data_IF_910870083411
#
_entry.id   IF_910870083411
#
_cell.length_a   1.000
_cell.length_b   1.000
_cell.length_c   1.000
_cell.angle_alpha   90.00
_cell.angle_beta   90.00
_cell.angle_gamma   90.00
#
_symmetry.space_group_name_H-M   'P 1'
#
loop_
_entity.id
_entity.type
_entity.pdbx_description
1 polymer ?
#
# COMPACT_ATOMS: atom_id res chain seq x y z
N UNK A 1 -7.81 27.69 -33.84
CA UNK A 1 -6.88 26.95 -32.21
C UNK A 1 -5.98 28.44 -32.04
N UNK A 2 -6.20 29.32 -31.39
CA UNK A 2 -5.38 30.85 -30.79
C UNK A 2 -4.51 30.16 -29.89
N UNK A 3 -3.24 29.30 -29.98
CA UNK A 3 -1.83 28.96 -29.41
C UNK A 3 -0.94 29.85 -28.74
N UNK A 4 -0.93 31.74 -29.00
CA UNK A 4 0.07 32.89 -29.12
C UNK A 4 0.35 33.27 -27.91
N UNK A 5 -0.34 32.78 -26.58
CA UNK A 5 -0.61 33.11 -25.13
C UNK A 5 -0.22 31.68 -24.46
N UNK A 6 0.34 30.95 -24.98
CA UNK A 6 0.99 29.85 -23.96
C UNK A 6 2.04 30.06 -23.40
N UNK A 7 2.42 29.73 -22.41
CA UNK A 7 3.69 30.29 -22.04
C UNK A 7 4.53 29.11 -21.87
N UNK A 8 6.26 29.30 -22.29
CA UNK A 8 7.39 28.69 -22.67
C UNK A 8 7.47 27.10 -21.83
N UNK A 9 6.70 26.75 -20.38
CA UNK A 9 7.09 25.76 -19.93
C UNK A 9 5.72 25.38 -18.90
N UNK A 10 5.03 24.22 -19.00
CA UNK A 10 3.80 24.07 -17.82
C UNK A 10 4.52 23.92 -15.88
N UNK A 11 3.34 24.13 -15.61
CA UNK A 11 3.46 24.27 -13.97
C UNK A 11 4.73 22.84 -13.57
N UNK A 12 4.79 21.64 -14.74
CA UNK A 12 5.58 20.38 -15.06
C UNK A 12 6.80 20.41 -15.58
N UNK A 13 7.07 21.52 -15.51
CA UNK A 13 8.30 22.11 -16.56
C UNK A 13 8.25 21.54 -18.21
N UNK A 14 7.17 20.76 -18.78
CA UNK A 14 7.40 20.51 -20.22
C UNK A 14 7.68 22.15 -21.26
N UNK A 15 8.04 21.27 -21.76
CA UNK A 15 7.98 22.69 -23.28
C UNK A 15 6.98 22.40 -24.23
N UNK A 16 6.43 23.72 -23.78
CA UNK A 16 5.25 23.58 -24.47
C UNK A 16 5.59 24.86 -25.82
N UNK A 17 6.18 25.13 -26.35
CA UNK A 17 7.02 26.23 -27.44
C UNK A 17 6.92 25.59 -28.68
N UNK A 18 7.21 24.21 -28.97
CA UNK A 18 6.76 23.37 -29.51
C UNK A 18 4.86 24.20 -30.00
N UNK A 19 4.03 23.58 -29.81
CA UNK A 19 2.79 24.04 -30.08
C UNK A 19 2.30 25.26 -30.22
N UNK A 20 3.26 26.40 -29.69
CA UNK A 20 3.23 27.91 -30.03
C UNK A 20 3.52 28.17 -31.80
N UNK A 21 5.44 27.56 -31.23
CA UNK A 21 5.81 27.43 -33.23
C UNK A 21 4.93 26.87 -34.16
N UNK A 22 4.49 25.66 -33.97
CA UNK A 22 3.61 25.07 -35.11
C UNK A 22 2.04 25.36 -35.56
N UNK A 23 2.15 26.41 -34.26
CA UNK A 23 0.62 26.41 -34.41
C UNK A 23 -0.80 25.26 -34.40
N UNK A 24 0.25 24.35 -33.44
CA UNK A 24 -0.61 23.42 -32.78
C UNK A 24 -0.38 21.86 -34.21
N UNK A 25 0.46 22.13 -35.71
CA UNK A 25 0.43 21.75 -36.61
C UNK A 25 1.04 20.27 -36.18
N UNK A 26 2.14 20.49 -35.05
CA UNK A 26 2.96 19.28 -34.10
C UNK A 26 1.26 18.03 -33.35
N UNK A 27 0.42 18.86 -33.12
CA UNK A 27 -0.59 17.86 -32.51
C UNK A 27 -1.01 16.25 -33.91
N UNK A 28 -0.45 15.37 -33.59
CA UNK A 28 -1.00 14.69 -34.59
C UNK A 28 -2.25 13.44 -34.39
N UNK A 29 -3.20 13.00 -35.09
CA UNK A 29 -3.67 11.81 -35.19
C UNK A 29 -4.08 11.22 -33.89
N UNK A 30 -2.79 10.38 -34.21
CA UNK A 30 -1.82 9.27 -32.89
C UNK A 30 -2.11 9.58 -31.56
N UNK A 31 -1.54 10.74 -31.19
CA UNK A 31 -1.59 11.45 -30.11
C UNK A 31 -3.27 11.56 -29.41
N UNK A 32 -4.04 12.01 -30.27
CA UNK A 32 -5.20 11.63 -29.38
C UNK A 32 -5.99 10.29 -29.33
N UNK A 33 -5.45 9.28 -30.22
CA UNK A 33 -5.63 7.87 -29.26
C UNK A 33 -5.26 7.80 -28.32
N UNK A 34 -4.09 8.56 -28.17
CA UNK A 34 -3.28 8.31 -26.75
C UNK A 34 -3.76 8.66 -25.79
N UNK A 35 -3.99 9.85 -25.59
CA UNK A 35 -4.96 11.16 -24.71
C UNK A 35 -6.04 9.70 -24.64
N UNK A 36 -7.12 9.24 -25.50
CA UNK A 36 -8.23 8.99 -25.01
C UNK A 36 -8.20 7.64 -24.77
N UNK A 37 -7.12 6.70 -24.96
CA UNK A 37 -6.88 5.19 -24.07
C UNK A 37 -6.48 5.53 -22.88
N UNK A 38 -5.56 6.61 -22.44
CA UNK A 38 -5.21 6.90 -21.25
C UNK A 38 -6.46 7.54 -20.35
N UNK A 39 -7.41 8.32 -20.77
CA UNK A 39 -8.48 9.01 -19.91
C UNK A 39 -8.99 7.24 -19.63
N UNK A 40 -9.68 6.73 -20.75
CA UNK A 40 -10.37 5.65 -20.61
C UNK A 40 -10.18 4.58 -19.16
N UNK A 41 -8.39 4.49 -19.42
CA UNK A 41 -7.94 3.54 -18.42
C UNK A 41 -7.56 3.97 -16.91
N UNK A 42 -7.33 5.48 -17.22
CA UNK A 42 -7.38 5.88 -15.94
C UNK A 42 -8.33 5.94 -14.93
N UNK A 43 -9.82 5.82 -15.95
CA UNK A 43 -10.77 6.53 -14.96
C UNK A 43 -11.90 4.71 -14.81
N UNK A 44 -11.11 3.81 -15.93
CA UNK A 44 -11.81 2.14 -15.83
C UNK A 44 -10.86 1.57 -16.12
N UNK A 45 -9.71 1.00 -15.35
CA UNK A 45 -9.15 0.07 -16.08
C UNK A 45 -9.50 -1.09 -16.83
N UNK A 46 -11.08 -1.82 -16.34
CA UNK A 46 -11.78 -2.79 -16.53
C UNK A 46 -11.65 -2.66 -18.43
N UNK A 47 -12.18 -1.55 -18.50
CA UNK A 47 -12.24 -1.24 -20.28
C UNK A 47 -10.90 -1.20 -20.65
N UNK A 48 -9.82 -2.21 -20.46
CA UNK A 48 -9.01 -2.18 -21.39
C UNK A 48 -8.96 -3.57 -22.79
N UNK A 49 -10.02 -4.35 -22.16
CA UNK A 49 -10.51 -5.16 -23.54
C UNK A 49 -11.41 -4.22 -24.56
N UNK A 50 -12.81 -3.20 -24.29
CA UNK A 50 -13.58 -3.06 -24.81
C UNK A 50 -12.85 -1.82 -25.52
N UNK A 51 -11.36 -0.81 -25.13
CA UNK A 51 -11.00 -0.51 -25.63
C UNK A 51 -9.80 -0.77 -26.86
N UNK A 52 -8.91 -2.07 -26.70
CA UNK A 52 -8.40 -2.80 -27.12
C UNK A 52 -9.42 -2.87 -28.62
N UNK A 53 -10.63 -3.45 -28.74
CA UNK A 53 -11.56 -3.73 -29.13
C UNK A 53 -12.21 -2.45 -30.22
N UNK A 54 -12.27 -1.33 -29.67
CA UNK A 54 -12.30 -0.24 -30.66
C UNK A 54 -11.78 0.32 -31.01
N UNK A 55 -10.51 -0.11 -31.17
CA UNK A 55 -8.92 0.57 -31.73
C UNK A 55 -8.60 -0.48 -32.60
N UNK A 56 -9.40 -2.26 -32.63
CA UNK A 56 -9.22 -3.01 -33.55
C UNK A 56 -7.23 -3.41 -33.43
N UNK A 57 -7.20 -3.73 -32.10
CA UNK A 57 -6.02 -4.18 -31.43
C UNK A 57 -6.16 -5.60 -31.47
N UNK A 58 -5.34 -6.98 -32.14
CA UNK A 58 -5.38 -8.21 -32.39
C UNK A 58 -4.86 -8.73 -31.17
N UNK A 59 -4.42 -8.02 -29.91
CA UNK A 59 -3.99 -7.99 -28.96
C UNK A 59 -4.21 -7.41 -27.66
N UNK A 60 -4.92 -7.15 -26.60
CA UNK A 60 -4.81 -6.27 -25.49
C UNK A 60 -3.21 -6.08 -24.67
N UNK A 61 -2.43 -6.86 -24.96
CA UNK A 61 -1.01 -6.15 -24.58
C UNK A 61 -0.56 -5.44 -26.01
N UNK A 62 -1.13 -5.13 -26.96
CA UNK A 62 -0.41 -4.11 -28.03
C UNK A 62 -1.02 -2.71 -27.42
N UNK A 63 -2.55 -2.77 -26.78
CA UNK A 63 -3.08 -1.41 -25.75
C UNK A 63 -2.41 -1.32 -24.70
N UNK A 64 -2.11 -2.81 -24.31
CA UNK A 64 -1.62 -2.10 -22.39
C UNK A 64 -0.26 -1.74 -23.10
N UNK A 65 0.73 -2.03 -23.99
CA UNK A 65 1.95 -1.84 -23.57
C UNK A 65 2.19 -0.02 -24.68
N UNK A 66 0.92 -0.06 -25.59
CA UNK A 66 1.34 1.35 -26.27
C UNK A 66 0.27 2.61 -25.48
N UNK A 67 -0.46 2.29 -24.81
CA UNK A 67 -1.30 3.19 -23.82
C UNK A 67 -1.20 3.18 -22.46
N UNK A 68 -0.55 2.33 -21.99
CA UNK A 68 -0.20 2.23 -20.43
C UNK A 68 0.75 2.86 -20.50
N UNK A 69 1.20 4.17 -19.58
CA UNK A 69 2.36 4.65 -19.40
C UNK A 69 3.58 3.72 -18.17
N UNK A 70 4.89 3.41 -18.85
CA UNK A 70 5.32 2.51 -18.01
C UNK A 70 5.23 3.05 -16.32
N UNK A 71 4.83 3.94 -16.03
CA UNK A 71 5.01 4.68 -14.31
C UNK A 71 3.45 3.89 -14.35
N UNK A 72 2.60 3.90 -15.04
CA UNK A 72 1.16 3.14 -14.56
C UNK A 72 1.35 1.72 -14.02
N UNK A 73 1.58 1.33 -15.19
CA UNK A 73 2.11 0.11 -15.26
C UNK A 73 2.53 -0.73 -14.00
N UNK A 74 4.13 -0.04 -13.64
CA UNK A 74 4.55 -0.18 -12.28
C UNK A 74 4.02 0.15 -11.21
N UNK A 75 2.90 1.30 -11.30
CA UNK A 75 2.24 1.06 -9.74
C UNK A 75 1.09 -0.15 -10.19
N UNK A 76 0.08 -0.14 -10.82
CA UNK A 76 -0.48 -1.27 -10.85
C UNK A 76 0.32 -3.08 -10.36
N UNK A 77 0.95 -3.03 -11.20
CA UNK A 77 2.39 -4.41 -10.36
C UNK A 77 2.19 -3.98 -9.14
N UNK A 78 2.96 -2.89 -8.31
CA UNK A 78 3.21 -2.62 -7.05
C UNK A 78 1.82 -2.74 -5.60
N UNK A 79 0.69 -2.50 -6.88
CA UNK A 79 -0.68 -2.53 -6.53
C UNK A 79 -1.43 -3.77 -6.22
N UNK A 80 -1.45 -4.89 -7.35
CA UNK A 80 -1.07 -5.77 -7.16
C UNK A 80 -0.33 -7.04 -6.22
N UNK A 81 1.11 -6.44 -6.16
CA UNK A 81 1.62 -7.43 -5.41
C UNK A 81 1.29 -6.85 -4.14
N UNK A 82 0.93 -5.38 -3.62
CA UNK A 82 0.21 -5.46 -2.49
C UNK A 82 -0.71 -6.31 -1.76
N UNK A 83 -1.90 -6.24 -2.87
CA UNK A 83 -3.06 -7.06 -2.63
C UNK A 83 -2.61 -8.45 -2.43
N UNK A 84 -1.75 -8.85 -3.47
CA UNK A 84 -1.57 -10.30 -3.15
C UNK A 84 -0.78 -10.57 -1.65
N UNK A 85 0.11 -9.63 -1.44
CA UNK A 85 0.85 -9.82 0.13
C UNK A 85 -0.43 -9.76 1.10
N UNK A 86 -1.09 -8.71 1.05
CA UNK A 86 -2.55 -8.62 2.05
C UNK A 86 -3.18 -10.18 2.19
N UNK A 87 -3.73 -10.78 0.77
CA UNK A 87 -4.45 -11.99 0.81
C UNK A 87 -3.27 -12.99 1.88
N UNK A 88 -1.93 -13.36 1.33
CA UNK A 88 -1.10 -13.94 1.78
C UNK A 88 -0.85 -14.09 3.42
N UNK A 89 -1.28 -12.96 3.80
CA UNK A 89 -1.56 -12.07 5.65
C UNK A 89 -2.87 -12.73 5.79
N UNK A 90 -3.87 -12.45 5.47
CA UNK A 90 -5.07 -13.75 5.83
C UNK A 90 -5.25 -14.86 5.46
N UNK A 91 -4.58 -15.37 4.75
CA UNK A 91 -4.55 -17.00 4.26
C UNK A 91 -3.69 -17.27 6.08
N UNK A 92 -2.66 -16.84 6.10
CA UNK A 92 -1.74 -17.18 7.01
C UNK A 92 -1.84 -17.23 8.32
N UNK A 93 -2.82 -15.88 8.64
CA UNK A 93 -4.21 -15.81 9.69
C UNK A 93 -5.02 -16.96 10.36
N UNK A 94 -5.73 -17.26 9.11
CA UNK A 94 -6.72 -18.49 8.85
C UNK A 94 -5.92 -19.54 9.50
N UNK A 95 -4.66 -20.17 9.21
CA UNK A 95 -4.02 -21.15 9.34
C UNK A 95 -3.27 -20.92 11.11
N UNK A 96 -4.23 -20.06 11.52
CA UNK A 96 -3.69 -20.02 13.09
C UNK A 96 -2.89 -19.15 13.40
N UNK A 97 -1.73 -18.59 12.68
CA UNK A 97 -0.87 -17.82 12.78
C UNK A 97 -0.96 -16.87 13.90
N UNK A 98 -0.21 -16.59 14.54
CA UNK A 98 -0.65 -15.60 15.74
C UNK A 98 -0.25 -14.40 15.60
N UNK A 99 -1.06 -13.45 15.96
CA UNK A 99 -0.84 -12.26 15.16
C UNK A 99 -1.16 -11.30 16.41
N UNK A 100 -0.14 -10.70 17.02
CA UNK A 100 -0.42 -9.33 18.36
C UNK A 100 -0.09 -7.81 17.47
N UNK A 101 -0.64 -6.82 18.49
CA UNK A 101 -1.20 -5.56 18.62
C UNK A 101 -2.42 -5.11 18.40
N UNK A 102 -2.39 -4.24 18.61
CA UNK A 102 -3.66 -3.87 18.51
C UNK A 102 -5.11 -3.68 17.77
N UNK A 103 -4.52 -3.75 16.56
CA UNK A 103 -5.36 -4.53 15.16
C UNK A 103 -5.76 -5.79 15.69
N UNK A 104 -4.85 -6.67 16.28
CA UNK A 104 -5.48 -7.80 15.98
C UNK A 104 -6.90 -8.41 16.49
N UNK A 105 -7.40 -8.12 17.31
CA UNK A 105 -8.99 -8.19 17.60
C UNK A 105 -9.68 -7.88 16.24
N UNK A 106 -9.57 -6.80 15.94
CA UNK A 106 -9.98 -6.28 14.55
C UNK A 106 -9.76 -7.27 13.18
N UNK A 107 -8.53 -7.84 12.54
CA UNK A 107 -8.20 -9.06 12.58
C UNK A 107 -8.83 -9.96 12.50
N UNK A 108 -9.02 -10.84 13.29
CA UNK A 108 -9.76 -11.61 14.05
C UNK A 108 -11.05 -11.44 13.56
N UNK A 109 -12.00 -10.59 14.13
CA UNK A 109 -13.34 -10.10 13.49
C UNK A 109 -13.88 -10.53 12.29
N UNK A 110 -12.60 -9.60 11.36
CA UNK A 110 -12.72 -9.84 9.69
C UNK A 110 -12.76 -11.28 9.18
N UNK A 111 -12.14 -12.06 10.01
CA UNK A 111 -12.17 -13.58 9.35
C UNK A 111 -13.23 -14.13 9.87
N UNK A 112 -13.86 -13.70 10.73
CA UNK A 112 -15.24 -14.80 11.56
C UNK A 112 -16.42 -14.12 10.81
N UNK A 113 -16.46 -12.87 10.74
CA UNK A 113 -17.62 -11.98 10.09
C UNK A 113 -17.71 -12.39 8.30
N UNK A 114 -16.51 -12.44 7.93
CA UNK A 114 -16.23 -12.99 6.17
C UNK A 114 -16.48 -14.83 6.13
N UNK A 115 -16.39 -15.42 7.67
CA UNK A 115 -16.71 -16.80 7.58
C UNK A 115 -15.47 -17.32 6.86
N UNK A 116 -14.31 -17.11 7.02
CA UNK A 116 -13.34 -17.46 6.52
C UNK A 116 -12.30 -18.33 7.09
N UNK A 117 -12.92 -18.53 8.53
CA UNK A 117 -12.10 -19.35 9.89
C UNK A 117 -12.59 -20.27 9.38
N UNK A 118 -13.50 -21.06 9.18
CA UNK A 118 -13.91 -22.56 8.76
C UNK A 118 -13.66 -22.79 7.57
N UNK A 119 -12.93 -22.27 6.45
CA UNK A 119 -12.59 -22.92 5.20
C UNK A 119 -11.53 -23.47 5.51
N UNK A 120 -11.17 -24.80 5.72
CA UNK A 120 -10.25 -25.89 5.72
C UNK A 120 -9.92 -26.12 4.59
N UNK A 121 -10.42 -26.00 2.83
CA UNK A 121 -9.05 -26.10 1.82
C UNK A 121 -8.36 -24.95 1.39
N UNK A 122 -7.39 -24.42 1.69
CA UNK A 122 -6.31 -23.15 0.95
C UNK A 122 -6.91 -22.78 0.18
N UNK A 123 -7.03 -23.46 -1.36
CA UNK A 123 -7.68 -22.80 -2.84
C UNK A 123 -8.79 -22.35 -2.73
N UNK A 124 -9.50 -22.78 -2.16
CA UNK A 124 -11.05 -22.17 -1.70
C UNK A 124 -10.85 -20.87 -1.07
N UNK A 125 -9.88 -21.05 0.13
CA UNK A 125 -10.12 -19.92 1.71
C UNK A 125 -8.82 -18.84 0.96
N UNK A 126 -7.68 -19.41 -0.16
CA UNK A 126 -7.14 -18.05 -0.77
C UNK A 126 -8.09 -17.08 -1.96
N UNK A 127 -9.23 -18.08 -2.13
CA UNK A 127 -9.86 -17.47 -3.30
C UNK A 127 -10.51 -16.75 -2.54
N UNK A 128 -11.36 -17.18 -1.97
CA UNK A 128 -12.63 -16.19 -0.66
C UNK A 128 -11.84 -15.13 -0.10
N UNK A 129 -10.80 -14.79 0.28
CA UNK A 129 -9.81 -13.66 0.95
C UNK A 129 -9.54 -13.07 -0.64
N UNK A 130 -9.28 -13.35 -1.15
CA UNK A 130 -8.84 -12.40 -2.70
C UNK A 130 -10.33 -11.77 -3.32
N UNK A 131 -11.42 -12.27 -3.33
CA UNK A 131 -12.68 -11.74 -3.24
C UNK A 131 -12.98 -10.32 -2.46
N UNK A 132 -12.46 -10.94 -1.17
CA UNK A 132 -13.82 -10.37 -0.21
C UNK A 132 -12.24 -8.78 -0.02
N UNK A 133 -11.21 -9.22 0.06
CA UNK A 133 -9.56 -8.25 -0.10
C UNK A 133 -10.19 -7.34 -1.41
N UNK A 134 -10.44 -7.79 -2.33
CA UNK A 134 -10.64 -6.94 -3.92
C UNK A 134 -11.92 -6.30 -3.45
N UNK A 135 -12.97 -6.87 -3.35
CA UNK A 135 -14.20 -5.68 -2.95
C UNK A 135 -14.18 -4.84 -2.15
N UNK A 136 -13.25 -4.90 -1.06
CA UNK A 136 -13.39 -3.76 0.42
C UNK A 136 -12.32 -3.01 0.18
N UNK A 137 -10.98 -3.66 -1.22
CA UNK A 137 -10.05 -2.51 -1.18
C UNK A 137 -9.52 -2.32 -0.04
N UNK A 138 -9.02 -3.26 0.60
CA UNK A 138 -7.95 -4.05 2.06
C UNK A 138 -6.88 -3.79 1.83
N UNK A 139 -6.14 -2.88 2.29
CA UNK A 139 -4.70 -3.17 2.12
C UNK A 139 -3.67 -3.19 3.39
N UNK A 140 -2.71 -3.82 3.68
CA UNK A 140 -1.76 -3.86 4.38
C UNK A 140 -0.68 -3.48 4.02
N UNK A 141 0.03 -2.50 4.73
CA UNK A 141 1.39 -1.93 4.43
C UNK A 141 1.84 -2.62 5.45
N UNK A 142 3.17 -3.46 4.54
CA UNK A 142 3.90 -4.44 4.92
C UNK A 142 5.15 -3.34 5.31
N UNK A 143 6.09 -3.72 6.06
CA UNK A 143 7.30 -3.49 6.66
C UNK A 143 7.86 -3.84 7.91
N UNK A 144 9.47 -4.42 7.92
CA UNK A 144 10.20 -5.12 9.07
C UNK A 144 9.93 -5.27 10.41
N UNK A 145 9.31 -4.05 11.09
CA UNK A 145 9.13 -4.37 12.47
C UNK A 145 7.71 -4.59 13.13
N UNK A 146 6.38 -4.56 11.42
CA UNK A 146 5.02 -4.70 11.82
C UNK A 146 4.41 -4.03 10.68
N UNK A 147 3.31 -4.90 10.37
CA UNK A 147 2.40 -4.40 9.14
C UNK A 147 1.42 -3.37 9.59
N UNK A 148 0.95 -2.36 8.80
CA UNK A 148 -0.40 -1.36 8.91
C UNK A 148 -1.36 -1.60 8.44
N UNK A 149 -2.41 -1.40 9.04
CA UNK A 149 -4.28 -1.36 8.69
C UNK A 149 -4.66 -0.28 8.60
N UNK A 150 -4.32 0.84 8.15
CA UNK A 150 -4.67 2.59 7.96
C UNK A 150 -5.75 2.35 6.96
N UNK A 151 -5.73 1.38 5.90
CA UNK A 151 -6.82 1.38 4.81
C UNK A 151 -8.62 0.63 6.39
N UNK A 152 -7.89 0.05 6.97
CA UNK A 152 -8.97 -0.30 7.81
C UNK A 152 -9.16 0.91 9.05
N UNK A 153 -8.75 1.36 9.75
CA UNK A 153 -9.20 2.32 10.47
C UNK A 153 -8.46 3.48 10.31
N UNK A 154 -8.74 4.37 9.51
CA UNK A 154 -7.71 5.77 8.89
C UNK A 154 -7.47 6.39 10.03
N UNK A 155 -8.85 7.15 11.07
CA UNK A 155 -8.67 7.89 11.96
C UNK A 155 -7.86 7.71 13.32
N UNK A 156 -7.85 6.21 13.07
CA UNK A 156 -6.90 5.59 14.36
C UNK A 156 -5.55 6.11 14.07
N UNK A 157 -4.91 6.23 12.94
CA UNK A 157 -3.53 6.80 12.40
C UNK A 157 -2.63 7.76 13.19
N UNK A 158 -2.03 6.99 14.52
CA UNK A 158 -1.26 8.26 14.83
C UNK A 158 0.18 8.83 13.65
N UNK A 159 0.43 8.44 12.55
CA UNK A 159 1.50 9.51 11.90
C UNK A 159 0.66 10.18 11.04
N UNK A 160 -0.98 10.19 10.71
CA UNK A 160 -1.40 10.60 9.98
C UNK A 160 -1.69 12.12 11.14
N UNK A 161 -2.37 11.38 12.32
CA UNK A 161 -2.66 12.52 13.68
C UNK A 161 -1.45 13.44 13.74
N UNK A 162 0.01 13.23 13.67
CA UNK A 162 1.16 13.77 13.53
C UNK A 162 1.22 14.49 12.28
N UNK A 163 0.81 14.32 11.17
CA UNK A 163 0.99 15.04 9.99
C UNK A 163 0.30 16.70 10.06
N UNK A 164 -0.93 16.65 10.80
CA UNK A 164 -1.86 16.92 10.64
C UNK A 164 -3.64 16.49 10.41
N UNK A 165 -3.56 15.51 10.89
CA UNK A 165 -5.24 15.08 11.45
C UNK A 165 -5.29 13.92 10.25
N UNK A 166 -5.65 12.96 11.03
CA UNK A 166 -6.23 11.75 10.42
C UNK A 166 -7.65 11.96 9.55
N UNK A 167 -7.62 11.43 8.20
CA UNK A 167 -9.12 11.72 8.01
C UNK A 167 -9.34 10.00 7.31
N UNK A 168 -10.58 10.20 6.64
CA UNK A 168 -11.48 8.90 6.08
C UNK A 168 -10.45 9.20 4.69
N UNK A 169 -9.62 10.34 3.97
CA UNK A 169 -9.15 9.76 2.72
C UNK A 169 -8.01 9.66 2.81
N UNK A 170 -7.40 9.58 3.73
CA UNK A 170 -5.83 9.81 4.69
C UNK A 170 -5.50 7.72 4.63
N UNK A 171 -6.09 6.83 3.37
CA UNK A 171 -5.83 5.32 3.93
C UNK A 171 -3.94 5.14 3.65
N UNK A 172 -3.34 5.40 3.89
CA UNK A 172 -1.80 5.45 3.48
C UNK A 172 -1.03 5.91 4.83
N UNK A 173 -0.13 4.89 4.85
CA UNK A 173 1.23 5.63 6.48
C UNK A 173 1.89 7.07 5.66
N UNK A 174 1.72 7.90 6.78
CA UNK A 174 2.83 9.15 6.29
C UNK A 174 4.02 8.76 6.46
N UNK A 175 4.60 8.51 5.60
CA UNK A 175 6.51 8.30 5.85
C UNK A 175 7.32 9.01 6.42
N UNK A 176 6.60 10.45 6.18
CA UNK A 176 7.58 11.68 6.68
C UNK A 176 7.51 11.94 8.06
N UNK A 177 6.77 11.16 8.92
CA UNK A 177 6.43 11.29 10.30
C UNK A 177 6.48 10.39 11.03
N UNK A 178 5.75 8.94 10.26
CA UNK A 178 6.04 7.77 11.00
C UNK A 178 7.31 7.15 11.71
N UNK A 179 7.22 6.65 12.57
CA UNK A 179 8.17 6.55 13.73
C UNK A 179 7.77 4.69 14.34
N UNK A 180 8.81 3.70 14.27
CA UNK A 180 8.94 2.66 15.12
C UNK A 180 8.21 2.95 16.01
N UNK A 181 8.58 3.94 17.02
CA UNK A 181 7.87 3.86 18.60
C UNK A 181 6.48 4.21 18.43
N UNK A 182 6.29 4.90 17.37
CA UNK A 182 4.88 5.41 17.17
C UNK A 182 3.82 4.15 16.87
N UNK A 183 4.44 3.51 15.83
CA UNK A 183 3.43 2.50 14.75
C UNK A 183 3.36 1.48 16.18
N UNK A 184 4.58 1.26 16.55
CA UNK A 184 4.35 -0.01 18.13
C UNK A 184 2.76 0.09 18.57
N UNK A 185 2.78 1.24 19.22
CA UNK A 185 1.39 2.08 19.74
C UNK A 185 0.14 2.71 19.27
N UNK A 186 0.28 2.05 18.48
CA UNK A 186 -0.80 2.24 17.30
C UNK A 186 -1.69 1.70 16.76
N UNK A 187 -3.30 2.01 16.77
CA UNK A 187 -4.28 1.37 16.65
C UNK A 187 -4.17 0.62 15.10
N UNK A 188 -3.51 1.08 14.22
CA UNK A 188 -3.30 0.25 12.82
C UNK A 188 -2.41 -0.41 12.77
N UNK A 189 -1.71 -0.96 13.71
CA UNK A 189 -0.54 -1.77 13.97
C UNK A 189 -0.73 -3.41 13.97
N UNK A 190 -0.25 -4.13 13.74
CA UNK A 190 -0.16 -5.80 13.98
C UNK A 190 1.22 -6.00 13.25
N UNK A 191 1.44 -7.43 14.25
CA UNK A 191 3.03 -7.60 13.58
C UNK A 191 2.64 -9.50 14.43
N UNK A 192 3.59 -10.15 13.57
CA UNK A 192 3.36 -11.94 13.55
C UNK A 192 4.78 -11.93 13.64
N UNK A 193 5.00 -13.38 13.81
CA UNK A 193 6.46 -14.46 13.79
C UNK A 193 7.34 -13.35 12.78
N UNK A 194 7.01 -13.04 11.50
CA UNK A 194 8.27 -12.74 10.52
C UNK A 194 8.59 -11.90 10.70
N UNK A 195 8.01 -10.55 12.18
CA UNK A 195 8.76 -9.52 12.37
C UNK A 195 9.66 -9.55 13.41
N UNK A 196 9.90 -10.90 14.28
CA UNK A 196 10.62 -11.10 15.19
C UNK A 196 12.33 -10.85 15.52
N UNK A 197 12.84 -11.20 13.74
CA UNK A 197 13.93 -11.09 13.68
C UNK A 197 14.49 -9.52 13.76
N UNK A 198 13.59 -8.47 13.71
CA UNK A 198 13.58 -7.22 13.21
C UNK A 198 13.53 -6.72 14.79
N UNK A 199 12.93 -7.15 15.78
CA UNK A 199 12.91 -6.97 17.36
C UNK A 199 13.96 -7.57 18.17
N UNK A 200 14.42 -8.46 17.35
CA UNK A 200 15.55 -9.06 17.88
C UNK A 200 16.58 -8.14 18.06
N UNK A 201 16.98 -7.55 17.01
CA UNK A 201 18.39 -6.46 16.58
C UNK A 201 18.04 -5.56 16.97
N UNK A 202 16.63 -5.20 17.24
CA UNK A 202 16.31 -4.10 18.13
C UNK A 202 16.99 -4.41 19.62
N UNK A 203 16.38 -4.93 20.35
CA UNK A 203 17.16 -5.44 21.30
C UNK A 203 18.43 -5.15 21.61
N UNK A 204 19.63 -5.67 20.98
CA UNK A 204 20.68 -5.93 20.56
C UNK A 204 20.75 -3.85 20.73
N UNK A 205 20.37 -3.66 19.32
CA UNK A 205 21.36 -2.38 19.66
C UNK A 205 20.76 -1.24 20.40
N UNK A 206 19.95 -1.25 21.22
CA UNK A 206 19.70 -0.80 22.47
C UNK A 206 19.95 -0.75 23.47
N UNK A 207 20.40 -2.25 23.40
CA UNK A 207 20.48 -2.72 24.99
C UNK A 207 22.46 -2.68 25.65
N UNK A 208 23.26 -1.96 25.02
CA UNK A 208 24.63 -1.14 25.50
C UNK A 208 23.97 0.39 26.01
N UNK A 209 23.52 0.89 25.33
CA UNK A 209 22.95 2.12 25.75
C UNK A 209 22.14 2.32 27.02
N UNK A 210 21.39 0.60 26.81
CA UNK A 210 20.43 1.03 28.46
C UNK A 210 20.64 0.73 29.10
N UNK A 211 21.82 0.41 29.66
CA UNK A 211 22.50 -0.03 30.67
C UNK A 211 23.08 1.06 31.66
N UNK A 212 22.86 2.63 31.01
CA UNK A 212 22.91 3.81 31.40
C UNK A 212 21.59 4.25 31.62
N UNK A 213 20.85 4.41 33.39
CA UNK A 213 19.68 4.66 33.46
C UNK A 213 19.16 6.21 33.19
N UNK A 214 20.02 7.17 33.03
CA UNK A 214 20.48 8.62 32.87
C UNK A 214 19.55 8.51 31.20
N UNK A 215 20.04 7.80 30.33
CA UNK A 215 19.45 7.67 29.01
C UNK A 215 18.14 6.71 28.83
N UNK A 216 17.13 7.77 29.32
CA UNK A 216 16.05 7.63 28.96
C UNK A 216 15.10 6.89 27.99
N UNK A 217 15.89 6.96 26.82
CA UNK A 217 15.17 6.82 25.24
C UNK A 217 16.12 5.70 25.43
N UNK A 218 17.20 5.07 25.33
CA UNK A 218 17.36 3.91 25.48
C UNK A 218 16.90 2.55 25.87
N UNK A 219 16.92 3.03 27.35
CA UNK A 219 16.17 2.38 28.32
C UNK A 219 14.72 2.15 28.32
N UNK A 220 13.63 3.05 27.67
CA UNK A 220 12.40 3.00 26.88
C UNK A 220 12.52 1.73 26.00
N UNK A 221 13.22 2.60 24.65
CA UNK A 221 13.60 1.72 23.45
C UNK A 221 14.00 0.50 23.99
N UNK A 222 14.52 0.13 24.27
CA UNK A 222 15.34 -1.15 25.03
C UNK A 222 13.81 -2.40 25.48
N UNK A 223 13.35 -1.76 26.47
CA UNK A 223 12.01 -2.18 27.14
C UNK A 223 11.30 -1.99 26.12
N UNK A 224 10.35 -1.32 25.29
CA UNK A 224 9.58 -1.65 24.08
C UNK A 224 9.69 -3.17 23.96
N UNK A 225 11.55 -3.13 22.93
CA UNK A 225 11.71 -4.24 22.25
C UNK A 225 11.83 -5.45 22.87
N UNK A 226 12.44 -5.16 24.04
CA UNK A 226 12.04 -6.43 24.78
C UNK A 226 10.50 -7.17 25.28
N UNK A 227 9.91 -6.23 25.39
CA UNK A 227 8.28 -6.80 25.66
C UNK A 227 7.64 -7.55 24.29
N UNK A 228 7.99 -7.01 23.26
CA UNK A 228 7.54 -7.49 21.89
C UNK A 228 8.18 -9.43 21.77
N UNK A 229 9.72 -8.64 21.97
CA UNK A 229 10.44 -10.64 21.92
C UNK A 229 9.65 -11.40 23.01
N UNK A 230 9.28 -10.84 24.34
CA UNK A 230 8.61 -11.89 25.39
C UNK A 230 7.52 -12.53 24.95
N UNK A 231 6.40 -11.50 23.63
CA UNK A 231 5.14 -12.10 23.70
C UNK A 231 5.07 -12.88 22.56
N UNK A 232 6.61 -13.10 21.88
CA UNK A 232 6.74 -14.15 20.89
C UNK A 232 6.85 -15.18 21.66
N UNK A 233 7.88 -15.13 22.49
CA UNK A 233 8.60 -16.45 23.55
C UNK A 233 7.55 -17.42 24.17
N UNK A 234 6.63 -16.75 24.65
CA UNK A 234 5.57 -16.50 25.19
C UNK A 234 4.19 -17.62 24.67
N UNK A 235 4.07 -17.00 23.30
CA UNK A 235 3.52 -17.71 22.22
C UNK A 235 3.46 -18.53 21.46
N UNK A 236 4.84 -18.82 21.64
CA UNK A 236 5.10 -20.53 20.60
C UNK A 236 4.82 -21.87 21.43
#
# INVERSE_FOLDING_TARGET
MNLSRLPDYDSFGNNLMRYRQSRGGCIRTHQGRKTFADYCLKTRKSSLSALSFHYGHLNESITYKGYYEPIQRLADEVDSLAHSATVDFFVSRSERKVVFGNMAAAVDRFLTDAKLDSIQDIGVLRTKVKEVVYAHDIRIFFNDFGNCFISAAPLESRCQQAAGGASWMLRKPNYKTRSITMCAGCNCFVFDSTHLPYWERRVEDWGEAAKDPTNRVAVSRHAQAMAVVRWFKKNR
#
